data_IF_421260166834
#
_entry.id   IF_421260166834
#
_cell.length_a   1.000
_cell.length_b   1.000
_cell.length_c   1.000
_cell.angle_alpha   90.00
_cell.angle_beta   90.00
_cell.angle_gamma   90.00
#
_symmetry.space_group_name_H-M   'P 1'
#
loop_
_entity.id
_entity.type
_entity.pdbx_description
1 polymer ?
#
# COMPACT_ATOMS: atom_id res chain seq x y z
N UNK A 1 -16.93 2.31 -13.29
CA UNK A 1 -17.10 3.16 -14.27
C UNK A 1 -16.70 4.58 -14.58
N UNK A 2 -15.79 4.81 -14.82
CA UNK A 2 -15.12 6.37 -14.66
C UNK A 2 -15.74 6.98 -15.90
N UNK A 3 -16.73 8.27 -15.51
CA UNK A 3 -17.05 8.92 -16.46
C UNK A 3 -16.61 10.30 -16.98
N UNK A 4 -15.20 9.74 -17.74
CA UNK A 4 -14.52 10.34 -18.23
C UNK A 4 -14.09 10.00 -19.95
N UNK A 5 -14.03 11.21 -20.80
CA UNK A 5 -13.21 10.91 -22.35
C UNK A 5 -12.08 11.28 -22.09
N UNK A 6 -11.27 11.36 -21.36
CA UNK A 6 -9.60 11.68 -21.15
C UNK A 6 -8.99 10.26 -21.82
N UNK A 7 -7.55 10.89 -21.99
CA UNK A 7 -7.11 9.94 -22.66
C UNK A 7 -5.80 8.69 -20.82
N UNK A 8 -5.97 7.68 -21.10
CA UNK A 8 -5.63 6.77 -20.31
C UNK A 8 -4.76 7.67 -19.26
N UNK A 9 -3.84 8.61 -19.13
CA UNK A 9 -2.88 9.31 -18.61
C UNK A 9 -3.51 10.17 -17.19
N UNK A 10 -4.86 10.85 -17.64
CA UNK A 10 -5.69 11.22 -16.85
C UNK A 10 -6.49 10.58 -15.45
N UNK A 11 -6.32 9.26 -16.12
CA UNK A 11 -6.76 7.53 -15.33
C UNK A 11 -5.56 7.81 -14.04
N UNK A 12 -4.54 7.38 -15.04
CA UNK A 12 -3.42 7.48 -13.76
C UNK A 12 -3.21 8.59 -12.92
N UNK A 13 -3.82 10.05 -13.63
CA UNK A 13 -3.43 11.31 -12.53
C UNK A 13 -4.72 11.24 -11.22
N UNK A 14 -5.56 10.92 -11.86
CA UNK A 14 -6.99 10.11 -10.63
C UNK A 14 -6.33 9.18 -10.20
N UNK A 15 -5.94 8.51 -9.96
CA UNK A 15 -5.35 7.03 -9.41
C UNK A 15 -4.01 7.81 -8.05
N UNK A 16 -3.77 8.75 -8.22
CA UNK A 16 -2.91 9.15 -7.20
C UNK A 16 -3.64 9.99 -5.95
N UNK A 17 -5.28 10.28 -6.36
CA UNK A 17 -5.97 10.09 -5.14
C UNK A 17 -6.54 9.26 -4.31
N UNK A 18 -6.55 8.30 -5.21
CA UNK A 18 -6.82 7.13 -4.27
C UNK A 18 -5.51 6.78 -3.64
N UNK A 19 -4.97 6.55 -3.88
CA UNK A 19 -3.24 6.28 -2.75
C UNK A 19 -3.31 6.87 -1.85
N UNK A 20 -3.79 8.24 -1.59
CA UNK A 20 -3.66 9.32 -0.52
C UNK A 20 -4.84 8.62 0.59
N UNK A 21 -5.51 8.09 0.14
CA UNK A 21 -6.63 8.11 0.81
C UNK A 21 -6.23 6.32 1.67
N UNK A 22 -5.44 5.26 0.57
CA UNK A 22 -5.31 4.47 1.04
C UNK A 22 -4.05 4.19 1.70
N UNK A 23 -2.88 5.26 1.53
CA UNK A 23 -1.94 5.83 2.60
C UNK A 23 -2.47 6.37 3.96
N UNK A 24 -3.46 7.42 3.63
CA UNK A 24 -4.03 7.58 5.12
C UNK A 24 -4.85 6.50 5.86
N UNK A 25 -5.51 5.49 5.22
CA UNK A 25 -6.06 4.44 5.75
C UNK A 25 -4.72 3.65 6.54
N UNK A 26 -3.57 2.95 6.23
CA UNK A 26 -2.87 2.66 6.83
C UNK A 26 -1.98 3.36 7.66
N UNK A 27 -1.48 4.60 7.68
CA UNK A 27 -1.47 5.72 8.91
C UNK A 27 -2.45 5.65 9.96
N UNK A 28 -3.61 5.44 9.85
CA UNK A 28 -5.20 5.27 11.11
C UNK A 28 -4.41 4.22 11.58
N UNK A 29 -4.64 2.74 11.09
CA UNK A 29 -3.92 1.60 12.30
C UNK A 29 -2.65 1.69 13.22
N UNK A 30 -1.85 2.98 12.96
CA UNK A 30 -1.00 3.37 13.66
C UNK A 30 -1.27 4.22 14.98
N UNK A 31 -2.72 4.84 14.42
CA UNK A 31 -2.47 5.93 15.42
C UNK A 31 -3.64 5.54 16.83
N UNK A 32 -2.48 6.07 17.73
CA UNK A 32 -3.35 5.62 19.18
C UNK A 32 -4.96 6.37 19.18
N UNK A 33 -6.06 5.53 19.58
CA UNK A 33 -7.17 6.40 19.55
C UNK A 33 -7.16 7.34 21.28
N UNK A 34 -7.04 8.63 20.66
CA UNK A 34 -6.49 9.44 21.95
C UNK A 34 -7.61 10.35 22.07
N UNK A 35 -8.48 10.16 23.47
CA UNK A 35 -9.86 10.98 23.75
C UNK A 35 -9.29 12.65 24.06
N UNK A 36 -8.18 12.93 23.86
CA UNK A 36 -7.35 14.27 24.19
C UNK A 36 -7.91 15.27 23.55
N UNK A 37 -8.32 16.31 23.48
CA UNK A 37 -8.60 17.78 22.36
C UNK A 37 -7.68 17.97 22.46
N UNK A 38 -6.53 18.15 22.74
CA UNK A 38 -4.88 18.99 22.65
C UNK A 38 -4.41 18.83 20.94
N UNK A 39 -4.38 20.33 20.36
CA UNK A 39 -4.08 19.96 18.75
C UNK A 39 -2.89 19.47 18.65
N UNK A 40 -2.14 20.26 19.79
CA UNK A 40 -0.44 19.72 19.90
C UNK A 40 -0.49 18.32 19.88
N UNK A 41 -0.42 17.56 20.87
CA UNK A 41 -0.72 15.56 20.97
C UNK A 41 -1.29 15.29 19.58
N UNK A 42 -2.35 15.78 19.12
CA UNK A 42 -3.14 15.03 17.86
C UNK A 42 -1.92 15.29 16.63
N UNK A 43 -1.43 16.52 16.40
CA UNK A 43 -0.62 16.72 15.34
C UNK A 43 0.60 16.01 15.68
N UNK A 44 1.23 15.94 17.24
CA UNK A 44 2.73 14.73 17.38
C UNK A 44 2.15 13.48 16.67
N UNK A 45 1.15 12.78 17.37
CA UNK A 45 0.49 11.40 16.84
C UNK A 45 0.18 11.81 15.54
N UNK A 46 -0.09 12.33 14.80
CA UNK A 46 -0.02 12.32 13.18
C UNK A 46 1.22 12.14 12.38
N UNK A 47 2.46 13.40 12.98
CA UNK A 47 3.24 13.15 12.42
C UNK A 47 4.24 11.97 12.96
N UNK A 48 4.50 11.76 14.04
CA UNK A 48 4.39 10.35 14.17
C UNK A 48 4.30 8.99 13.84
N UNK A 49 2.76 8.71 13.31
CA UNK A 49 2.41 7.78 12.47
C UNK A 49 2.96 7.83 11.06
N UNK A 50 2.83 8.98 10.78
CA UNK A 50 3.86 9.40 9.53
C UNK A 50 5.23 8.43 9.33
N UNK A 51 6.10 9.31 10.32
CA UNK A 51 7.25 8.83 10.17
C UNK A 51 7.64 7.21 10.46
N UNK A 52 6.70 6.80 11.43
CA UNK A 52 6.63 4.94 11.79
C UNK A 52 6.25 4.30 10.27
N UNK A 53 4.96 4.66 9.40
CA UNK A 53 5.44 4.71 8.12
C UNK A 53 6.49 4.75 7.19
N UNK A 54 6.93 6.14 7.14
CA UNK A 54 8.27 5.79 6.21
C UNK A 54 9.26 5.22 6.68
N UNK A 55 9.31 4.80 8.06
CA UNK A 55 10.68 3.55 8.49
C UNK A 55 10.40 2.46 8.21
N UNK A 56 8.91 2.26 8.39
CA UNK A 56 8.50 1.08 7.82
C UNK A 56 8.53 0.29 6.66
N UNK A 57 8.10 1.52 5.32
CA UNK A 57 8.52 1.47 4.38
C UNK A 57 10.06 1.43 3.80
N UNK A 58 10.61 1.98 4.41
CA UNK A 58 12.23 2.02 4.55
C UNK A 58 12.90 0.43 4.74
N UNK A 59 12.20 -0.33 5.38
CA UNK A 59 12.35 -0.97 6.43
C UNK A 59 11.92 -2.11 4.95
N UNK A 60 10.79 -2.56 5.20
CA UNK A 60 10.45 -3.22 3.92
C UNK A 60 11.57 -3.43 2.72
N UNK A 61 11.37 -1.96 2.04
CA UNK A 61 12.92 -1.92 0.71
C UNK A 61 13.99 -2.66 1.30
N UNK A 62 14.12 -2.01 2.52
CA UNK A 62 15.34 -2.64 2.32
C UNK A 62 16.04 -3.78 2.92
N UNK A 63 15.05 -4.89 3.22
CA UNK A 63 14.40 -6.07 3.53
C UNK A 63 14.57 -7.15 1.80
N UNK A 64 13.30 -5.90 1.32
CA UNK A 64 13.36 -7.02 -0.48
C UNK A 64 14.82 -6.45 -0.88
N UNK A 65 15.79 -5.72 -1.02
CA UNK A 65 16.79 -5.30 -1.45
C UNK A 65 17.94 -6.21 -0.80
N UNK A 66 17.81 -6.58 0.23
CA UNK A 66 18.76 -7.77 0.82
C UNK A 66 18.27 -9.26 0.78
N UNK A 67 16.99 -9.31 0.14
CA UNK A 67 16.30 -10.62 -0.03
C UNK A 67 16.55 -10.88 -1.24
N UNK A 68 16.59 -10.38 -2.37
CA UNK A 68 16.60 -10.07 -3.15
C UNK A 68 17.72 -9.61 -4.02
N UNK A 69 18.57 -10.60 -4.77
CA UNK A 69 19.61 -9.82 -5.41
C UNK A 69 19.44 -9.15 -7.00
N UNK A 70 17.84 -9.39 -6.94
CA UNK A 70 17.45 -9.24 -8.56
C UNK A 70 16.00 -8.26 -8.72
N UNK A 71 16.10 -7.34 -8.57
CA UNK A 71 14.97 -5.77 -8.59
C UNK A 71 13.95 -6.25 -9.93
N UNK A 72 12.97 -6.68 -9.15
CA UNK A 72 11.81 -6.94 -9.90
C UNK A 72 10.31 -6.17 -8.81
N UNK A 73 10.03 -5.48 -9.43
CA UNK A 73 8.93 -4.09 -9.23
C UNK A 73 7.86 -4.89 -9.46
N UNK A 74 7.40 -6.00 -9.22
CA UNK A 74 6.08 -6.80 -9.68
C UNK A 74 5.80 -7.84 -8.85
N UNK A 75 5.11 -8.20 -8.11
CA UNK A 75 4.70 -9.26 -7.19
C UNK A 75 4.35 -10.25 -7.53
N UNK A 76 5.37 -11.42 -8.07
CA UNK A 76 5.65 -12.64 -8.93
C UNK A 76 4.43 -13.34 -8.34
N UNK A 77 3.98 -13.52 -7.64
CA UNK A 77 2.82 -14.03 -7.35
C UNK A 77 1.39 -13.46 -6.68
N UNK A 78 0.83 -13.18 -7.89
CA UNK A 78 -0.46 -12.71 -7.98
C UNK A 78 -0.99 -14.11 -7.47
N UNK A 79 -2.11 -13.74 -6.56
CA UNK A 79 -3.19 -14.52 -6.33
C UNK A 79 -4.21 -15.45 -7.47
N UNK A 80 -3.86 -15.10 -8.46
CA UNK A 80 -4.44 -15.56 -9.88
C UNK A 80 -3.31 -16.87 -10.17
N UNK A 81 -2.13 -16.67 -9.95
CA UNK A 81 -0.56 -17.75 -10.33
C UNK A 81 -0.62 -19.00 -9.41
N UNK A 82 -1.19 -18.41 -7.78
CA UNK A 82 -1.37 -19.79 -6.88
C UNK A 82 -2.81 -20.17 -7.15
N UNK A 83 -3.73 -20.04 -7.98
CA UNK A 83 -5.03 -20.12 -8.06
C UNK A 83 -5.22 -21.13 -9.34
N UNK A 84 -4.17 -20.68 -10.48
CA UNK A 84 -3.88 -21.52 -11.55
C UNK A 84 -2.90 -22.18 -11.37
N UNK A 85 -1.85 -22.86 -10.76
CA UNK A 85 -1.01 -23.70 -10.15
C UNK A 85 -1.87 -24.39 -9.08
N UNK A 86 -2.89 -24.43 -8.05
CA UNK A 86 -3.28 -25.31 -7.59
C UNK A 86 -4.52 -26.18 -8.40
N UNK A 87 -4.56 -25.13 -9.66
CA UNK A 87 -5.82 -25.92 -10.79
C UNK A 87 -5.12 -26.94 -11.60
N UNK A 88 -3.81 -26.66 -11.57
CA UNK A 88 -3.07 -27.63 -12.74
C UNK A 88 -2.85 -28.85 -11.92
N UNK A 89 -2.39 -28.44 -10.62
CA UNK A 89 -1.73 -29.63 -9.63
C UNK A 89 -3.05 -30.83 -9.43
N UNK A 90 -4.59 -30.14 -9.08
CA UNK A 90 -5.39 -30.57 -8.67
C UNK A 90 -6.41 -31.57 -9.89
N UNK A 91 -6.02 -31.41 -10.96
CA UNK A 91 -6.61 -31.78 -12.14
C UNK A 91 -8.26 -32.10 -12.07
N UNK A 92 -9.01 -31.26 -11.62
CA UNK A 92 -10.29 -30.85 -12.14
C UNK A 92 -10.43 -30.14 -13.08
N UNK A 93 -10.89 -30.80 -14.38
CA UNK A 93 -11.40 -30.27 -15.66
C UNK A 93 -13.26 -30.04 -15.27
#
# INVERSE_FOLDING_TARGET
MFLTNAPARAVREYSYRWEIESGYKSIKRFMAATTSKDFVLRFFYFAFACLLYSIWRAVDLLVQVALTDEYENSPIVTAQNTLTLLQNRTGVG
#
